data_IF_367477198508
#
_entry.id   IF_367477198508
#
_cell.length_a   1.000
_cell.length_b   1.000
_cell.length_c   1.000
_cell.angle_alpha   90.00
_cell.angle_beta   90.00
_cell.angle_gamma   90.00
#
_symmetry.space_group_name_H-M   'P 1'
#
loop_
_entity.id
_entity.type
_entity.pdbx_description
1 polymer ?
#
# COMPACT_ATOMS: atom_id res chain seq x y z
N UNK A 1 6.23 24.70 -12.54
CA UNK A 1 6.39 23.13 -12.67
C UNK A 1 5.25 22.40 -11.57
N UNK A 2 4.50 21.87 -12.01
CA UNK A 2 3.57 21.13 -11.18
C UNK A 2 4.41 19.65 -11.10
N UNK A 3 4.57 19.05 -9.50
CA UNK A 3 4.94 17.37 -9.88
C UNK A 3 3.21 17.40 -9.10
N UNK A 4 2.95 15.34 -9.20
CA UNK A 4 2.23 14.94 -8.74
C UNK A 4 2.96 13.57 -7.79
N UNK A 5 2.21 13.87 -6.39
CA UNK A 5 3.23 12.93 -5.64
C UNK A 5 2.44 11.68 -5.35
N UNK A 6 2.78 10.37 -5.20
CA UNK A 6 2.27 9.42 -4.23
C UNK A 6 2.84 9.76 -3.09
N UNK A 7 2.16 9.73 -1.83
CA UNK A 7 3.05 9.90 -0.49
C UNK A 7 2.85 8.55 0.36
N UNK A 8 3.52 7.57 0.47
CA UNK A 8 3.88 6.45 1.06
C UNK A 8 4.36 6.41 2.19
N UNK A 9 3.46 5.58 3.50
CA UNK A 9 4.09 5.13 4.65
C UNK A 9 5.34 4.70 5.02
N UNK A 10 5.05 3.26 4.42
CA UNK A 10 5.93 2.15 4.72
C UNK A 10 6.48 1.03 3.92
N UNK A 11 7.99 0.83 3.97
CA UNK A 11 8.70 -0.16 3.26
C UNK A 11 8.42 -1.61 3.65
N UNK A 12 8.01 -1.78 4.80
CA UNK A 12 7.83 -3.02 5.45
C UNK A 12 6.47 -2.92 6.51
N UNK A 13 5.77 -4.01 5.98
CA UNK A 13 4.89 -4.50 7.48
C UNK A 13 4.78 -4.96 9.13
N UNK A 14 4.09 -6.16 8.95
CA UNK A 14 4.70 -7.11 10.11
C UNK A 14 5.36 -8.01 10.07
N UNK A 15 5.90 -8.50 8.77
CA UNK A 15 6.68 -8.99 8.03
C UNK A 15 7.96 -8.79 8.07
N UNK A 16 9.35 -8.91 8.41
CA UNK A 16 10.42 -7.84 8.18
C UNK A 16 10.96 -8.35 7.01
N UNK A 17 11.69 -6.57 6.20
CA UNK A 17 11.74 -6.97 5.18
C UNK A 17 13.36 -6.39 5.12
N UNK A 18 14.15 -6.35 6.33
CA UNK A 18 15.17 -5.54 6.51
C UNK A 18 15.68 -5.89 8.08
N UNK A 19 16.66 -5.76 8.49
CA UNK A 19 17.35 -6.01 9.83
C UNK A 19 16.86 -4.52 10.45
N UNK A 20 16.61 -4.66 11.63
CA UNK A 20 16.48 -3.50 12.00
C UNK A 20 14.82 -2.63 11.55
N UNK A 21 14.37 -3.46 10.68
CA UNK A 21 13.03 -2.65 9.85
C UNK A 21 11.76 -2.02 11.10
N UNK A 22 11.18 -1.37 10.19
CA UNK A 22 9.95 -0.38 11.09
C UNK A 22 8.91 -1.87 11.30
N UNK A 23 9.09 -3.05 10.88
CA UNK A 23 8.17 -4.47 11.43
C UNK A 23 8.20 -4.67 12.92
N UNK A 24 9.22 -3.96 13.58
CA UNK A 24 9.37 -4.29 14.84
C UNK A 24 8.39 -2.93 15.54
N UNK A 25 7.75 -2.03 15.32
CA UNK A 25 7.17 -1.09 15.83
C UNK A 25 5.36 -1.05 14.73
N UNK A 26 5.10 -2.16 14.18
CA UNK A 26 4.48 -1.64 13.03
C UNK A 26 2.77 -2.46 13.97
N UNK A 27 3.05 -3.30 14.95
CA UNK A 27 2.11 -3.81 15.81
C UNK A 27 1.36 -2.56 16.82
N UNK A 28 2.23 -1.44 16.57
CA UNK A 28 1.96 -0.49 17.87
C UNK A 28 1.95 0.99 17.33
N UNK A 29 2.50 0.55 16.57
CA UNK A 29 2.95 2.64 15.83
C UNK A 29 2.08 2.68 14.33
N UNK A 30 1.79 1.80 13.53
CA UNK A 30 1.78 1.42 12.04
C UNK A 30 0.03 2.86 11.92
N UNK A 31 -1.00 2.21 12.79
CA UNK A 31 -2.20 3.54 12.46
C UNK A 31 -2.11 4.92 13.09
N UNK A 32 -1.56 5.28 14.00
CA UNK A 32 -1.06 6.47 14.13
C UNK A 32 0.36 6.97 13.62
N UNK A 33 0.78 6.29 12.75
CA UNK A 33 2.20 6.80 12.02
C UNK A 33 1.30 7.45 10.34
N UNK A 34 0.17 6.38 9.95
CA UNK A 34 -0.64 6.74 8.56
C UNK A 34 -1.59 7.75 9.22
N UNK A 35 -2.10 8.10 10.54
CA UNK A 35 -2.83 9.31 10.76
C UNK A 35 -1.52 10.29 11.19
N UNK A 36 -0.74 10.33 11.23
CA UNK A 36 -0.07 11.44 11.22
C UNK A 36 0.53 11.86 9.83
N UNK A 37 1.24 11.02 9.07
CA UNK A 37 1.35 10.99 7.11
C UNK A 37 0.19 11.77 6.96
N UNK A 38 -1.11 11.74 7.01
CA UNK A 38 -2.50 11.73 6.37
C UNK A 38 -2.46 13.36 6.57
N UNK A 39 -2.23 13.83 8.17
CA UNK A 39 -3.07 14.95 8.83
C UNK A 39 -1.76 15.98 8.38
N UNK A 40 -0.72 15.46 8.41
CA UNK A 40 0.46 16.05 8.00
C UNK A 40 0.49 16.97 6.51
N UNK A 41 -0.22 16.14 5.78
CA UNK A 41 0.16 16.36 3.76
C UNK A 41 -1.07 16.27 2.98
N UNK A 42 -2.65 15.84 3.59
CA UNK A 42 -3.60 16.06 2.64
C UNK A 42 -4.07 17.09 2.58
N UNK A 43 -3.61 18.24 2.98
CA UNK A 43 -3.90 19.37 2.01
C UNK A 43 -2.90 19.97 0.99
N UNK A 44 -1.76 19.45 0.90
CA UNK A 44 -1.11 19.44 -0.27
C UNK A 44 -1.81 18.98 -1.19
N UNK A 45 -2.43 20.13 -2.76
CA UNK A 45 -2.99 19.82 -3.91
C UNK A 45 -2.52 18.83 -4.79
N UNK A 46 -0.74 18.82 -4.37
CA UNK A 46 0.48 18.06 -5.15
C UNK A 46 0.25 16.37 -5.59
N UNK A 47 -0.44 16.12 -3.67
CA UNK A 47 -0.24 14.33 -3.20
C UNK A 47 -1.96 14.14 -4.14
N UNK A 48 -1.81 13.00 -4.57
CA UNK A 48 -3.05 12.82 -5.85
C UNK A 48 -3.27 11.12 -5.47
N UNK A 49 -2.03 10.66 -4.30
CA UNK A 49 -2.45 8.98 -4.11
C UNK A 49 -1.96 8.78 -2.63
N UNK A 50 -2.44 7.74 -1.74
CA UNK A 50 -1.65 7.37 -1.00
C UNK A 50 -1.27 6.09 -1.23
N UNK A 51 0.06 5.68 -0.77
CA UNK A 51 0.52 4.46 -0.98
C UNK A 51 0.68 3.77 0.81
N UNK A 52 0.47 2.72 1.03
CA UNK A 52 0.46 1.76 2.33
C UNK A 52 1.65 1.07 2.32
N UNK A 53 2.45 1.26 1.27
CA UNK A 53 3.71 0.46 1.44
C UNK A 53 4.41 0.04 0.19
N UNK A 54 5.23 -0.50 0.10
CA UNK A 54 6.19 -0.77 -0.96
C UNK A 54 7.17 -2.42 -0.84
N UNK A 55 6.80 -3.11 -1.81
CA UNK A 55 7.29 -4.33 -2.30
C UNK A 55 7.28 -5.73 -0.60
N UNK A 56 6.27 -4.97 0.31
CA UNK A 56 6.36 -5.71 1.70
C UNK A 56 6.10 -7.35 2.05
N UNK A 57 7.08 -7.62 2.14
CA UNK A 57 7.08 -9.02 2.61
C UNK A 57 5.06 -9.67 2.85
N UNK A 58 4.65 -9.21 3.43
CA UNK A 58 3.01 -9.08 3.61
C UNK A 58 2.21 -9.42 2.47
N UNK A 59 2.50 -9.11 1.14
CA UNK A 59 1.90 -8.80 -0.29
C UNK A 59 1.42 -10.46 -0.38
N UNK A 60 1.17 -11.35 0.34
CA UNK A 60 0.83 -12.77 0.22
C UNK A 60 0.02 -13.22 1.21
N UNK A 61 -0.97 -13.82 0.90
CA UNK A 61 -1.36 -14.59 2.32
C UNK A 61 -2.43 -13.93 3.13
N UNK A 62 -3.52 -14.71 3.76
CA UNK A 62 -4.46 -14.59 4.77
C UNK A 62 -4.20 -13.40 5.40
N UNK A 63 -3.29 -13.25 5.94
CA UNK A 63 -2.76 -12.56 7.13
C UNK A 63 -2.29 -10.87 6.57
N UNK A 64 -1.53 -10.98 5.21
CA UNK A 64 -1.45 -9.78 4.13
C UNK A 64 -2.63 -9.24 4.09
N UNK A 65 -3.32 -9.61 3.66
CA UNK A 65 -4.84 -9.59 2.71
C UNK A 65 -5.53 -8.66 4.11
N UNK A 66 -5.56 -9.03 5.30
CA UNK A 66 -5.89 -8.27 6.28
C UNK A 66 -5.80 -7.03 6.61
N UNK A 67 -4.43 -6.95 6.58
CA UNK A 67 -3.11 -6.18 7.01
C UNK A 67 -3.35 -4.94 6.03
N UNK A 68 -3.81 -5.08 4.31
CA UNK A 68 -3.98 -4.21 3.34
C UNK A 68 -5.05 -3.49 3.84
N UNK A 69 -6.34 -4.48 3.56
CA UNK A 69 -7.22 -3.78 3.89
C UNK A 69 -7.48 -2.96 5.26
N UNK A 70 -7.21 -3.56 6.57
CA UNK A 70 -7.20 -2.64 7.59
C UNK A 70 -5.87 -1.38 7.02
N UNK A 71 -5.18 -0.86 7.09
CA UNK A 71 -4.36 0.43 6.31
C UNK A 71 -4.95 0.92 5.61
N UNK A 72 -6.17 0.25 4.25
CA UNK A 72 -6.51 1.15 3.47
C UNK A 72 -7.54 1.57 3.79
N UNK A 73 -8.59 0.87 5.03
CA UNK A 73 -9.44 1.92 5.83
C UNK A 73 -9.14 2.77 6.74
N UNK A 74 -7.72 3.18 7.20
CA UNK A 74 -7.27 3.57 8.15
C UNK A 74 -7.32 5.10 7.18
N UNK A 75 -6.59 4.51 5.75
CA UNK A 75 -6.46 6.11 4.66
C UNK A 75 -7.43 6.59 4.55
N UNK A 76 -8.37 5.52 4.35
CA UNK A 76 -10.17 6.33 3.81
C UNK A 76 -11.15 6.73 4.89
N UNK A 77 -10.12 6.46 5.90
CA UNK A 77 -10.93 7.35 7.26
C UNK A 77 -10.51 8.55 7.54
N UNK A 78 -9.29 8.72 6.86
CA UNK A 78 -8.45 10.22 7.47
C UNK A 78 -8.38 10.69 6.24
N UNK A 79 -8.49 10.97 4.92
CA UNK A 79 -8.97 10.92 3.50
C UNK A 79 -9.67 10.37 2.68
N UNK A 80 -10.84 10.33 2.48
CA UNK A 80 -11.66 9.97 1.93
C UNK A 80 -11.76 10.40 0.28
N UNK A 81 -10.58 11.36 -0.28
CA UNK A 81 -10.95 12.12 -1.26
C UNK A 81 -10.13 11.23 -2.03
N UNK A 82 -9.27 10.48 -1.56
CA UNK A 82 -8.23 10.18 -2.81
C UNK A 82 -7.34 8.61 -2.34
N UNK A 83 -7.91 7.97 -3.74
CA UNK A 83 -7.22 6.32 -3.84
C UNK A 83 -6.10 5.95 -3.29
N UNK A 84 -6.15 4.71 -2.72
CA UNK A 84 -4.81 4.23 -1.93
C UNK A 84 -4.20 2.72 -2.54
N UNK A 85 -3.25 2.94 -3.00
CA UNK A 85 -2.07 1.59 -3.21
C UNK A 85 -0.94 1.12 -2.69
N UNK A 86 -0.62 0.43 -2.96
CA UNK A 86 0.62 -0.68 -2.28
C UNK A 86 1.35 -0.68 -3.98
N UNK A 87 2.50 -0.29 -3.77
CA UNK A 87 3.42 -1.69 -4.87
C UNK A 87 4.18 -2.88 -4.56
N UNK A 88 3.67 -3.74 -5.16
CA UNK A 88 3.61 -4.93 -5.73
C UNK A 88 4.73 -5.13 -6.62
N UNK A 89 5.43 -6.10 -6.00
CA UNK A 89 6.99 -6.97 -7.09
C UNK A 89 6.54 -8.41 -7.30
N UNK A 90 5.68 -8.83 -6.26
CA UNK A 90 5.05 -10.45 -6.11
C UNK A 90 4.04 -10.57 -7.40
N UNK A 91 3.68 -9.84 -8.46
CA UNK A 91 2.53 -9.78 -9.08
C UNK A 91 1.35 -10.99 -9.43
N UNK A 92 2.20 -11.76 -9.19
CA UNK A 92 1.50 -13.44 -9.55
C UNK A 92 0.78 -13.77 -8.27
N UNK A 93 1.66 -13.91 -7.04
CA UNK A 93 1.04 -14.21 -5.64
C UNK A 93 -0.34 -13.30 -5.40
N UNK A 94 0.09 -12.01 -5.17
CA UNK A 94 -0.73 -11.19 -5.17
C UNK A 94 -2.29 -11.00 -6.17
N UNK A 95 -2.57 -12.01 -7.41
CA UNK A 95 -3.32 -12.05 -7.86
C UNK A 95 -3.62 -13.03 -7.61
N UNK A 96 -3.15 -14.21 -6.87
CA UNK A 96 -3.59 -15.24 -6.40
C UNK A 96 -4.33 -15.17 -4.93
N UNK A 97 -4.05 -14.30 -4.29
CA UNK A 97 -4.31 -14.37 -2.93
C UNK A 97 -5.23 -13.13 -2.42
N UNK A 98 -5.46 -12.46 -3.66
CA UNK A 98 -6.79 -11.26 -3.54
C UNK A 98 -5.77 -9.73 -2.99
N UNK A 99 -4.30 -10.23 -2.82
CA UNK A 99 -4.14 -9.27 -1.54
C UNK A 99 -4.54 -8.20 -3.07
N UNK A 100 -4.03 -7.89 -4.70
CA UNK A 100 -4.05 -6.59 -4.89
C UNK A 100 -5.49 -6.52 -5.41
N UNK A 101 -6.47 -7.12 -5.44
CA UNK A 101 -7.93 -6.66 -5.57
C UNK A 101 -8.59 -6.11 -4.22
N UNK A 102 -7.80 -5.86 -3.04
CA UNK A 102 -8.22 -4.78 -2.00
C UNK A 102 -7.64 -3.48 -2.32
N UNK A 103 -6.63 -3.22 -2.98
CA UNK A 103 -6.74 -1.81 -3.49
C UNK A 103 -7.30 -1.31 -4.17
N UNK A 104 -7.31 0.58 -4.37
CA UNK A 104 -8.07 0.79 -4.69
C UNK A 104 -7.69 0.82 -6.34
N UNK A 105 -6.60 1.01 -6.30
CA UNK A 105 -5.35 0.90 -7.87
C UNK A 105 -4.81 0.55 -7.38
N UNK A 106 -4.21 -1.34 -7.81
CA UNK A 106 -3.08 -1.86 -8.17
C UNK A 106 -1.63 -1.51 -8.26
N UNK A 107 -0.36 -1.06 -7.29
CA UNK A 107 0.12 -0.67 -7.84
C UNK A 107 1.49 -1.87 -8.37
N UNK A 108 2.05 -2.26 -9.31
CA UNK A 108 2.58 -3.47 -9.97
C UNK A 108 4.18 -2.19 -10.19
N UNK A 109 4.94 -3.68 -9.72
CA UNK A 109 6.59 -3.22 -9.66
C UNK A 109 6.25 -4.24 -10.44
N UNK A 110 8.17 -3.72 -11.53
CA UNK A 110 8.43 -4.32 -12.67
C UNK A 110 7.76 -5.63 -13.20
N UNK A 111 7.76 -6.50 -13.67
CA UNK A 111 6.75 -8.11 -13.85
C UNK A 111 6.21 -7.35 -15.27
N UNK A 112 6.55 -6.71 -15.86
CA UNK A 112 5.73 -6.08 -17.38
C UNK A 112 4.73 -7.15 -17.62
N UNK A 113 5.48 -8.38 -18.08
CA UNK A 113 4.79 -9.42 -19.01
C UNK A 113 3.49 -9.68 -18.43
N UNK A 114 3.68 -9.67 -17.29
CA UNK A 114 2.12 -9.71 -15.92
C UNK A 114 1.03 -8.92 -15.92
N UNK A 115 1.30 -8.03 -16.58
CA UNK A 115 0.71 -6.51 -16.51
C UNK A 115 -1.05 -6.70 -17.15
N UNK A 116 -0.65 -7.26 -18.47
CA UNK A 116 -2.20 -7.59 -19.05
C UNK A 116 -2.95 -8.59 -18.49
N UNK A 117 -2.23 -9.64 -17.90
CA UNK A 117 -3.23 -10.84 -16.53
C UNK A 117 -3.54 -10.25 -15.57
N UNK A 118 -2.61 -9.33 -14.63
CA UNK A 118 -3.12 -8.28 -13.84
C UNK A 118 -4.24 -7.34 -13.76
N UNK A 119 -4.08 -6.97 -15.41
CA UNK A 119 -5.37 -5.72 -15.44
C UNK A 119 -6.52 -6.71 -15.86
N UNK A 120 -6.89 -7.78 -16.50
CA UNK A 120 -7.93 -9.03 -16.22
C UNK A 120 -8.38 -9.27 -14.79
N UNK A 121 -7.32 -9.45 -14.18
CA UNK A 121 -7.71 -9.54 -12.54
C UNK A 121 -8.36 -8.90 -11.61
N UNK A 122 -7.46 -7.61 -11.97
CA UNK A 122 -8.04 -6.42 -10.53
C UNK A 122 -8.59 -5.58 -11.75
N UNK A 123 -9.72 -5.74 -11.53
CA UNK A 123 -11.15 -5.20 -12.60
C UNK A 123 -11.04 -2.84 -12.07
#
# INVERSE_FOLDING_TARGET
MGFMFLAESFDEWAKPKVKNGYNRFFATDAEKDVVNLVHATRNHPSIVMWSSGNEVPDQWGAEGVKRAKWLQEIFHREDPTRPVTVGMDQVKATMESGFGAIMDIPGLNYRLPLYDEAFKKFP
#
